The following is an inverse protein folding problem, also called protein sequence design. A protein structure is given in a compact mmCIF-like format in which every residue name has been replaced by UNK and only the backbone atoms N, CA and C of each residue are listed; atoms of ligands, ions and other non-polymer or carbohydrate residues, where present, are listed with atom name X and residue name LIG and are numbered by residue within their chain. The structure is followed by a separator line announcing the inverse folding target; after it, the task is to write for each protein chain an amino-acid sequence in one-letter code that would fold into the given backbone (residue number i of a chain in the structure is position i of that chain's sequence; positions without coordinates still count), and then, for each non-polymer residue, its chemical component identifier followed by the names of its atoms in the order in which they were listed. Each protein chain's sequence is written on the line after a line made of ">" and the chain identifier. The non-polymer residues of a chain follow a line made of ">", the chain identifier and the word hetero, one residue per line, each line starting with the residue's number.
data_IF_663342947936
#
_entry.id   IF_663342947936
#
_cell.length_a   1.000
_cell.length_b   1.000
_cell.length_c   1.000
_cell.angle_alpha   90.00
_cell.angle_beta   90.00
_cell.angle_gamma   90.00
#
_symmetry.space_group_name_H-M   'P 1'
#
loop_
_entity.id
_entity.type
_entity.pdbx_description
1 polymer ?
#
# COMPACT_ATOMS: atom_id res chain seq x y z
N UNK A 1 58.83 -14.55 16.51
CA UNK A 1 57.70 -15.95 15.81
C UNK A 1 57.26 -14.77 14.99
N UNK A 2 57.14 -15.22 13.22
CA UNK A 2 56.76 -14.25 12.30
C UNK A 2 55.02 -14.95 12.45
N UNK A 3 54.18 -13.96 12.73
CA UNK A 3 52.44 -14.66 12.05
C UNK A 3 52.49 -14.91 10.29
N UNK A 4 53.34 -15.09 9.35
CA UNK A 4 53.53 -15.61 8.34
C UNK A 4 53.78 -16.85 8.47
N UNK A 5 55.08 -17.07 9.67
CA UNK A 5 55.56 -18.59 9.83
C UNK A 5 54.33 -19.52 10.52
N UNK A 6 53.82 -19.26 11.33
CA UNK A 6 53.07 -19.85 12.04
C UNK A 6 51.47 -19.96 11.15
N UNK A 7 50.99 -19.41 9.95
CA UNK A 7 50.10 -19.25 9.21
C UNK A 7 50.55 -20.35 8.18
N UNK A 8 52.04 -20.63 7.47
CA UNK A 8 52.31 -21.56 6.32
C UNK A 8 52.48 -22.88 6.91
N UNK A 9 52.97 -22.99 8.05
CA UNK A 9 52.67 -24.31 9.17
C UNK A 9 51.31 -24.81 9.21
N UNK A 10 50.46 -23.95 9.41
CA UNK A 10 48.93 -24.10 10.06
C UNK A 10 48.48 -25.02 8.68
N UNK A 11 48.97 -23.97 7.18
CA UNK A 11 48.03 -24.31 5.94
C UNK A 11 48.95 -25.67 5.42
N UNK A 12 50.18 -26.18 5.66
CA UNK A 12 51.01 -27.54 5.29
C UNK A 12 50.36 -28.54 6.35
N UNK A 13 49.67 -28.18 7.88
CA UNK A 13 49.25 -29.28 8.78
C UNK A 13 47.86 -29.58 8.25
N UNK A 14 47.28 -28.71 7.61
CA UNK A 14 45.98 -28.83 7.67
C UNK A 14 45.97 -29.63 5.99
N UNK A 15 46.85 -29.07 5.11
CA UNK A 15 46.78 -30.08 3.94
C UNK A 15 47.12 -31.57 3.45
N UNK A 16 47.76 -32.24 4.81
CA UNK A 16 48.15 -33.37 5.37
C UNK A 16 47.05 -34.18 5.65
N UNK A 17 45.53 -34.04 5.93
CA UNK A 17 44.43 -34.11 5.94
C UNK A 17 43.38 -33.96 5.16
N UNK A 18 43.32 -34.29 3.93
CA UNK A 18 41.97 -33.65 3.32
C UNK A 18 40.85 -33.73 3.50
N UNK A 19 40.50 -34.88 4.27
CA UNK A 19 38.72 -35.39 4.86
C UNK A 19 38.79 -34.06 5.80
N UNK A 20 39.57 -33.90 6.58
CA UNK A 20 39.31 -32.76 7.63
C UNK A 20 39.34 -31.43 7.15
N UNK A 21 39.94 -30.97 6.27
CA UNK A 21 40.12 -29.40 5.12
C UNK A 21 38.87 -29.31 4.86
N UNK A 22 38.50 -30.41 3.84
CA UNK A 22 36.62 -30.41 2.82
C UNK A 22 36.08 -30.07 4.08
N UNK A 23 35.63 -30.75 5.46
CA UNK A 23 34.83 -30.95 5.85
C UNK A 23 34.40 -29.59 6.80
N UNK A 24 35.57 -28.60 7.31
CA UNK A 24 35.93 -27.70 7.63
C UNK A 24 35.19 -26.54 6.70
N UNK A 25 35.67 -26.57 5.63
CA UNK A 25 35.37 -25.85 4.35
C UNK A 25 33.99 -25.72 4.04
N UNK A 26 33.76 -26.78 3.82
CA UNK A 26 31.94 -26.91 3.38
C UNK A 26 31.43 -26.68 4.79
N UNK A 27 31.37 -27.06 6.24
CA UNK A 27 30.78 -26.37 7.15
C UNK A 27 30.41 -25.02 7.41
N UNK A 28 31.49 -24.27 6.94
CA UNK A 28 32.00 -22.93 7.08
C UNK A 28 31.52 -22.31 5.71
N UNK A 29 31.57 -23.07 4.65
CA UNK A 29 30.60 -22.47 3.27
C UNK A 29 29.32 -22.43 3.39
N UNK A 30 28.71 -23.61 3.88
CA UNK A 30 27.11 -23.69 4.40
C UNK A 30 26.81 -23.01 5.33
N UNK A 31 27.49 -22.11 6.09
CA UNK A 31 27.49 -21.48 7.66
C UNK A 31 27.26 -20.14 6.70
N UNK A 32 28.02 -19.49 6.65
CA UNK A 32 27.87 -18.22 5.54
C UNK A 32 27.18 -17.86 4.31
N UNK A 33 26.89 -19.22 3.38
CA UNK A 33 26.15 -18.89 2.90
C UNK A 33 24.55 -19.24 3.08
N UNK A 34 24.27 -19.75 4.33
CA UNK A 34 23.06 -19.67 4.79
C UNK A 34 22.53 -18.17 5.61
N UNK A 35 23.41 -17.22 6.22
CA UNK A 35 23.28 -16.28 6.45
C UNK A 35 23.29 -15.42 5.47
N UNK A 36 23.78 -15.34 4.62
CA UNK A 36 24.21 -14.10 3.48
C UNK A 36 22.84 -14.51 2.41
N UNK A 37 22.07 -15.40 2.44
CA UNK A 37 21.01 -15.81 1.67
C UNK A 37 19.74 -15.05 2.42
N UNK A 38 20.14 -15.58 3.49
CA UNK A 38 18.99 -14.87 4.98
C UNK A 38 18.91 -13.59 4.96
N UNK A 39 20.36 -13.07 4.81
CA UNK A 39 20.40 -11.36 4.97
C UNK A 39 20.20 -10.70 3.84
N UNK A 40 20.39 -11.61 2.46
CA UNK A 40 19.51 -11.21 1.38
C UNK A 40 18.42 -11.28 1.08
N UNK A 41 17.49 -12.23 1.58
CA UNK A 41 16.15 -11.94 1.55
C UNK A 41 15.57 -10.82 2.52
N UNK A 42 16.47 -10.95 3.88
CA UNK A 42 15.55 -9.41 4.76
C UNK A 42 15.69 -7.93 3.89
N UNK A 43 17.22 -7.75 3.32
CA UNK A 43 17.51 -6.67 2.49
C UNK A 43 16.61 -6.30 1.07
N UNK A 44 16.50 -8.11 0.64
CA UNK A 44 15.37 -7.40 -0.61
C UNK A 44 13.99 -6.86 -0.16
N UNK A 45 13.11 -7.85 1.22
CA UNK A 45 12.01 -7.32 1.81
C UNK A 45 12.02 -6.04 2.51
N UNK A 46 12.69 -6.04 3.47
CA UNK A 46 12.81 -4.84 4.67
C UNK A 46 13.50 -3.56 4.10
N UNK A 47 14.77 -3.75 3.69
CA UNK A 47 15.53 -2.61 3.02
C UNK A 47 15.48 -2.04 1.78
N UNK A 48 14.48 -2.63 0.68
CA UNK A 48 14.21 -2.37 -0.14
C UNK A 48 13.17 -0.77 -0.04
N UNK A 49 13.81 0.46 -0.63
CA UNK A 49 13.46 1.80 -0.38
C UNK A 49 12.10 1.52 -1.70
N UNK A 50 10.97 2.24 -0.14
CA UNK A 50 9.56 2.42 -1.67
C UNK A 50 10.06 3.38 -2.34
N UNK A 51 9.28 2.83 -3.64
CA UNK A 51 9.39 3.92 -4.45
C UNK A 51 8.46 5.04 -4.51
N UNK A 52 7.97 5.73 -3.49
CA UNK A 52 7.04 6.80 -2.76
C UNK A 52 7.65 7.62 -2.83
N UNK A 53 7.74 8.74 -3.19
CA UNK A 53 8.24 9.86 -2.90
C UNK A 53 8.50 10.44 -1.90
N UNK A 54 9.39 10.53 -0.79
CA UNK A 54 9.33 11.30 0.34
C UNK A 54 9.21 10.44 1.51
N UNK A 55 9.51 8.86 1.34
CA UNK A 55 9.18 7.95 1.86
C UNK A 55 8.94 8.35 4.02
N UNK A 56 9.71 9.18 3.99
CA UNK A 56 10.11 9.73 5.74
C UNK A 56 8.86 10.62 6.19
N UNK A 57 7.98 11.26 5.08
CA UNK A 57 6.63 12.04 5.39
C UNK A 57 5.69 11.40 5.00
N UNK A 58 5.75 10.33 4.10
CA UNK A 58 4.67 8.60 4.22
C UNK A 58 3.98 8.33 5.62
N UNK A 59 2.39 8.59 5.80
CA UNK A 59 2.37 8.13 6.77
C UNK A 59 0.98 7.02 6.45
N UNK A 60 1.07 6.15 7.71
CA UNK A 60 -0.25 5.28 7.16
C UNK A 60 -1.03 5.08 8.71
N UNK A 61 -2.37 5.93 8.60
CA UNK A 61 -2.81 5.90 10.21
C UNK A 61 -3.59 4.78 9.98
N UNK A 62 -3.67 4.36 11.47
CA UNK A 62 -4.92 2.94 11.86
C UNK A 62 -5.36 3.45 13.44
N UNK A 63 -6.38 2.80 13.37
CA UNK A 63 -6.78 3.42 14.38
C UNK A 63 -6.91 1.77 15.47
N UNK A 64 -7.47 2.31 16.84
CA UNK A 64 -7.22 0.93 17.49
C UNK A 64 -8.64 0.91 18.35
N UNK A 65 -9.71 0.27 17.99
CA UNK A 65 -11.09 -0.39 18.76
C UNK A 65 -10.25 -1.07 19.72
N UNK A 66 -10.29 -1.01 21.10
CA UNK A 66 -10.08 -0.91 22.38
C UNK A 66 -10.79 -2.00 22.55
N UNK A 67 -11.93 -1.84 22.42
CA UNK A 67 -13.12 -2.47 23.13
C UNK A 67 -13.87 -3.28 22.18
N UNK A 68 -13.27 -3.60 21.05
CA UNK A 68 -13.73 -4.68 20.30
C UNK A 68 -12.36 -5.93 20.19
N UNK A 69 -11.64 -5.52 21.19
CA UNK A 69 -10.22 -6.34 20.71
C UNK A 69 -9.42 -6.36 19.95
N UNK A 70 -9.78 -5.46 18.69
CA UNK A 70 -9.50 -5.04 17.19
C UNK A 70 -7.94 -4.20 17.48
N UNK A 71 -6.81 -4.24 17.35
CA UNK A 71 -5.75 -3.30 16.99
C UNK A 71 -6.09 -3.52 15.30
N UNK A 72 -5.51 -1.75 14.94
CA UNK A 72 -4.88 -1.85 13.72
C UNK A 72 -6.74 -1.53 12.61
N UNK A 73 -7.64 -1.31 13.02
CA UNK A 73 -8.82 -1.35 12.42
C UNK A 73 -8.78 -0.18 11.22
N UNK A 74 -9.71 0.34 10.06
CA UNK A 74 -9.81 0.94 9.09
C UNK A 74 -10.53 2.17 9.85
N UNK A 75 -10.76 2.79 8.46
CA UNK A 75 -11.66 4.13 9.15
C UNK A 75 -13.08 3.72 8.01
N UNK A 76 -14.28 4.65 8.57
CA UNK A 76 -15.35 4.90 7.87
C UNK A 76 -14.92 6.18 7.48
N UNK A 77 -15.70 6.69 6.15
CA UNK A 77 -16.04 8.06 5.38
C UNK A 77 -16.46 9.16 6.19
N UNK A 78 -17.34 9.40 7.39
CA UNK A 78 -17.41 10.40 8.08
C UNK A 78 -16.11 10.82 8.97
N UNK A 79 -15.89 9.36 9.46
CA UNK A 79 -14.18 9.81 10.49
C UNK A 79 -13.25 10.43 9.55
N UNK A 80 -13.15 9.76 8.02
CA UNK A 80 -12.33 10.85 7.84
C UNK A 80 -12.48 12.35 7.14
N UNK A 81 -13.47 12.34 6.95
CA UNK A 81 -13.93 14.05 6.90
C UNK A 81 -13.58 14.34 8.33
N UNK A 82 -14.16 14.43 9.17
CA UNK A 82 -13.17 14.97 10.57
C UNK A 82 -12.00 14.88 10.81
N UNK A 83 -10.71 14.05 10.34
CA UNK A 83 -9.48 14.00 10.60
C UNK A 83 -9.18 14.88 9.19
N UNK A 84 -9.57 15.29 7.96
CA UNK A 84 -9.12 16.36 7.18
C UNK A 84 -9.51 17.43 7.85
N UNK A 85 -10.50 17.65 8.32
CA UNK A 85 -10.53 19.13 8.62
C UNK A 85 -9.86 19.47 9.91
N UNK A 86 -9.86 18.26 10.84
CA UNK A 86 -8.99 18.68 11.86
C UNK A 86 -7.37 19.05 12.07
N UNK A 87 -6.91 18.00 11.21
CA UNK A 87 -6.04 17.74 11.04
C UNK A 87 -4.56 19.04 10.61
N UNK A 88 -3.70 19.42 10.94
CA UNK A 88 -2.73 20.79 10.94
C UNK A 88 -1.38 19.89 10.25
N UNK A 89 -1.21 19.18 11.24
CA UNK A 89 0.54 18.40 10.70
C UNK A 89 0.57 17.30 9.97
N UNK A 90 -0.32 17.45 9.17
CA UNK A 90 -0.72 16.39 7.68
C UNK A 90 -1.44 17.27 7.15
N UNK A 91 -0.71 17.22 5.76
CA UNK A 91 -0.96 18.16 5.13
C UNK A 91 -2.09 17.83 3.83
N UNK A 92 -2.01 16.28 3.46
CA UNK A 92 -3.02 15.54 2.79
C UNK A 92 -3.32 14.23 3.37
N UNK A 93 -4.51 14.04 3.39
CA UNK A 93 -5.46 12.84 3.49
C UNK A 93 -5.45 11.84 2.21
N UNK A 94 -5.05 10.85 1.99
CA UNK A 94 -5.20 9.79 0.62
C UNK A 94 -5.90 8.69 1.23
N UNK A 95 -7.38 8.25 0.58
CA UNK A 95 -8.01 7.12 0.84
C UNK A 95 -7.40 5.72 -0.22
N UNK A 96 -7.72 4.86 0.63
CA UNK A 96 -7.43 3.49 -0.08
C UNK A 96 -8.80 2.45 -0.08
N UNK A 97 -9.46 1.72 -0.37
CA UNK A 97 -10.31 0.56 -0.06
C UNK A 97 -10.02 -0.14 -1.18
N UNK A 98 -9.85 -1.63 -0.35
CA UNK A 98 -9.81 -2.85 -1.50
C UNK A 98 -11.30 -3.47 -1.28
N UNK A 99 -11.50 -3.66 -3.08
CA UNK A 99 -12.77 -4.18 -3.48
C UNK A 99 -12.70 -5.22 -4.80
N UNK A 100 -12.75 -6.52 -4.90
CA UNK A 100 -12.83 -6.99 -5.80
C UNK A 100 -13.83 -6.84 -6.89
N UNK A 101 -13.26 -6.71 -8.29
CA UNK A 101 -14.20 -6.54 -9.62
C UNK A 101 -14.43 -7.43 -10.45
N UNK A 102 -15.03 -8.36 -10.91
CA UNK A 102 -14.71 -8.86 -12.19
C UNK A 102 -15.14 -7.56 -13.11
N UNK A 103 -14.05 -7.14 -13.85
CA UNK A 103 -13.42 -6.50 -15.13
C UNK A 103 -13.89 -7.23 -16.38
N UNK A 104 -14.31 -6.74 -16.91
CA UNK A 104 -14.98 -6.80 -18.52
C UNK A 104 -14.32 -5.98 -19.31
N UNK A 105 -13.77 -6.20 -20.61
CA UNK A 105 -12.97 -5.38 -21.63
C UNK A 105 -11.88 -5.52 -21.62
N UNK A 106 -11.29 -5.66 -20.71
CA UNK A 106 -9.33 -6.08 -20.59
C UNK A 106 -9.46 -7.94 -20.70
N UNK A 107 -9.52 -8.42 -21.97
CA UNK A 107 -9.27 -9.67 -21.76
C UNK A 107 -10.33 -10.35 -21.28
N UNK A 108 -10.04 -11.88 -20.89
CA UNK A 108 -11.28 -12.68 -20.56
C UNK A 108 -11.61 -11.89 -18.99
N UNK A 109 -13.54 -11.91 -19.13
CA UNK A 109 -13.96 -11.59 -17.83
C UNK A 109 -13.36 -12.07 -16.54
N UNK A 110 -12.38 -11.55 -15.55
CA UNK A 110 -12.35 -12.49 -14.63
C UNK A 110 -12.71 -11.28 -13.07
N UNK A 111 -12.76 -12.00 -11.79
CA UNK A 111 -12.54 -10.99 -10.88
C UNK A 111 -11.19 -10.63 -10.60
N UNK A 112 -10.70 -9.49 -9.98
CA UNK A 112 -9.96 -8.83 -9.79
C UNK A 112 -9.66 -8.29 -8.62
N UNK A 113 -8.39 -8.29 -7.80
CA UNK A 113 -8.13 -7.60 -6.71
C UNK A 113 -8.40 -5.87 -7.00
N UNK A 114 -9.16 -5.05 -6.89
CA UNK A 114 -8.40 -3.67 -7.32
C UNK A 114 -8.72 -3.03 -5.84
N UNK A 115 -8.17 -1.57 -5.71
CA UNK A 115 -8.21 -0.25 -5.43
C UNK A 115 -9.59 0.57 -5.44
N UNK A 116 -10.16 1.02 -4.35
CA UNK A 116 -11.01 2.42 -4.94
C UNK A 116 -10.04 3.35 -4.10
N UNK A 117 -10.06 4.72 -4.71
CA UNK A 117 -9.22 5.32 -4.14
C UNK A 117 -9.64 7.29 -4.59
N UNK A 118 -9.54 7.85 -3.57
CA UNK A 118 -9.85 9.49 -3.65
C UNK A 118 -8.79 9.88 -4.42
N UNK A 119 -9.03 11.44 -5.09
CA UNK A 119 -8.43 11.98 -6.06
C UNK A 119 -6.81 12.54 -5.50
N UNK A 120 -6.68 12.16 -3.75
CA UNK A 120 -5.53 12.52 -3.62
C UNK A 120 -4.38 11.50 -3.61
N UNK A 121 -5.28 10.02 -3.34
CA UNK A 121 -4.59 8.63 -3.08
C UNK A 121 -2.81 8.84 -3.83
N UNK A 122 -2.98 9.51 -4.96
CA UNK A 122 -2.17 9.12 -5.75
C UNK A 122 -0.49 10.33 -5.71
N UNK A 123 -1.44 11.33 -5.02
CA UNK A 123 -0.53 12.20 -4.59
C UNK A 123 0.10 11.91 -3.11
N UNK A 124 -0.49 11.77 -2.49
CA UNK A 124 -0.14 11.35 -0.76
C UNK A 124 0.88 9.98 -1.24
N UNK A 125 0.63 8.88 -1.94
CA UNK A 125 1.43 8.08 -2.16
C UNK A 125 2.97 8.05 -3.04
N UNK A 126 3.39 9.96 -3.82
CA UNK A 126 3.83 10.03 -4.59
C UNK A 126 4.36 9.09 -5.62
N UNK A 127 3.15 9.20 -6.14
CA UNK A 127 3.98 8.05 -7.35
C UNK A 127 3.35 8.38 -8.51
N UNK A 128 3.67 7.64 -9.69
CA UNK A 128 3.67 8.34 -10.91
C UNK A 128 3.25 7.71 -12.14
N UNK A 129 2.29 7.99 -13.58
CA UNK A 129 2.30 7.38 -14.38
C UNK A 129 3.69 7.16 -15.16
N UNK A 130 3.27 6.05 -15.70
CA UNK A 130 4.65 5.46 -17.26
C UNK A 130 3.60 5.74 -18.50
N UNK A 131 2.62 5.42 -18.08
CA UNK A 131 1.33 5.92 -19.39
C UNK A 131 0.25 6.24 -19.14
N UNK A 132 -0.22 7.60 -19.51
CA UNK A 132 -1.64 8.28 -19.70
C UNK A 132 -0.93 8.97 -18.39
N UNK A 133 -2.37 9.45 -17.39
CA UNK A 133 -2.44 10.06 -16.34
C UNK A 133 -2.70 9.01 -15.11
N UNK A 134 -2.69 9.62 -13.80
CA UNK A 134 -3.30 9.00 -12.75
C UNK A 134 -4.15 9.49 -12.57
N UNK A 135 -5.22 9.39 -11.04
CA UNK A 135 -6.40 9.89 -10.55
C UNK A 135 -6.34 10.88 -10.04
N UNK A 136 -7.02 11.75 -10.08
CA UNK A 136 -6.47 12.98 -9.30
C UNK A 136 -8.03 13.77 -8.78
N UNK A 137 -8.43 15.07 -8.13
CA UNK A 137 -9.29 15.74 -7.48
C UNK A 137 -10.02 15.89 -8.76
N UNK A 138 -9.83 15.85 -9.80
CA UNK A 138 -10.75 16.24 -11.06
C UNK A 138 -11.73 15.16 -11.27
N UNK A 139 -11.43 13.74 -10.84
CA UNK A 139 -12.04 12.32 -10.96
C UNK A 139 -12.89 12.68 -9.47
N UNK A 140 -13.04 13.08 -8.74
CA UNK A 140 -14.02 12.74 -7.85
C UNK A 140 -15.16 13.38 -7.69
N UNK A 141 -15.85 13.18 -7.20
CA UNK A 141 -17.45 13.51 -6.83
C UNK A 141 -18.43 13.14 -7.65
N UNK A 142 -19.91 12.66 -7.21
CA UNK A 142 -21.06 11.79 -7.87
C UNK A 142 -21.29 11.96 -8.96
N UNK A 143 -20.65 13.32 -10.13
CA UNK A 143 -20.65 13.47 -11.51
C UNK A 143 -19.51 12.76 -12.47
N UNK A 144 -18.14 12.54 -11.99
CA UNK A 144 -17.24 12.25 -12.36
C UNK A 144 -17.41 10.81 -13.24
N UNK A 145 -16.92 11.13 -13.96
CA UNK A 145 -16.58 9.71 -15.06
C UNK A 145 -16.15 8.76 -14.42
N UNK A 146 -15.88 7.35 -14.43
CA UNK A 146 -15.56 6.54 -14.16
C UNK A 146 -14.17 5.94 -14.41
N UNK A 147 -13.65 6.09 -13.88
CA UNK A 147 -11.81 6.34 -14.36
C UNK A 147 -10.94 4.74 -13.71
N UNK A 148 -10.12 4.40 -14.32
CA UNK A 148 -9.44 3.20 -14.05
C UNK A 148 -7.91 3.72 -14.55
N UNK A 149 -6.73 2.99 -13.54
CA UNK A 149 -5.38 3.23 -13.78
C UNK A 149 -4.85 1.60 -13.67
N UNK A 150 -4.50 1.44 -14.33
CA UNK A 150 -3.47 -0.57 -14.22
C UNK A 150 -2.44 -0.13 -13.96
N UNK A 151 -1.71 -1.30 -12.87
CA UNK A 151 -0.57 -1.61 -12.24
C UNK A 151 0.09 -1.66 -13.52
N UNK A 152 1.45 -1.32 -13.15
CA UNK A 152 2.22 -1.80 -14.21
C UNK A 152 2.91 -3.85 -14.51
N UNK A 153 2.78 -4.07 -13.17
CA UNK A 153 2.29 -5.61 -13.11
C UNK A 153 1.34 -6.06 -14.23
N UNK A 154 -0.11 -5.62 -14.16
CA UNK A 154 -0.94 -6.36 -14.70
C UNK A 154 -1.30 -5.78 -16.10
N UNK A 155 -0.67 -4.60 -16.42
CA UNK A 155 -0.39 -3.97 -18.05
C UNK A 155 0.84 -4.85 -18.52
N UNK A 156 1.83 -5.02 -17.74
CA UNK A 156 2.87 -6.01 -18.51
C UNK A 156 2.61 -7.48 -18.60
N UNK A 157 1.95 -8.34 -17.56
CA UNK A 157 1.51 -9.72 -17.92
C UNK A 157 0.57 -10.04 -18.62
N UNK A 158 -1.07 -9.11 -18.73
CA UNK A 158 -1.97 -9.35 -19.12
C UNK A 158 -2.65 -8.29 -20.63
N UNK A 159 -1.63 -7.08 -20.64
CA UNK A 159 -1.74 -6.49 -21.43
C UNK A 159 -0.41 -6.42 -22.59
N UNK A 160 0.23 -7.49 -21.77
CA UNK A 160 1.75 -7.68 -22.54
C UNK A 160 2.37 -6.03 -23.32
N UNK A 161 1.98 -5.36 -22.41
CA UNK A 161 2.62 -3.55 -22.59
C UNK A 161 2.30 -2.90 -23.69
N UNK A 162 1.36 -3.20 -24.45
CA UNK A 162 0.24 -2.45 -25.07
C UNK A 162 -0.38 -1.49 -25.05
N UNK A 163 0.24 -0.15 -25.72
CA UNK A 163 0.16 1.16 -24.85
C UNK A 163 -1.51 1.58 -25.44
N UNK A 164 -2.10 0.80 -26.57
CA UNK A 164 -3.60 1.06 -26.96
C UNK A 164 -4.21 0.81 -26.33
N UNK A 165 -4.06 0.11 -24.27
CA UNK A 165 -4.81 0.26 -23.45
C UNK A 165 -5.41 1.48 -23.13
N UNK A 166 -4.80 2.58 -23.36
CA UNK A 166 -5.44 3.64 -23.09
C UNK A 166 -6.46 4.05 -23.48
N UNK A 167 -7.71 4.72 -22.70
CA UNK A 167 -8.94 4.99 -23.71
C UNK A 167 -9.61 3.43 -23.66
N UNK A 168 -9.44 2.52 -23.87
CA UNK A 168 -10.28 1.22 -23.85
C UNK A 168 -11.09 2.18 -22.38
N UNK A 169 -12.74 1.61 -23.19
CA UNK A 169 -13.98 1.38 -21.93
C UNK A 169 -13.64 -0.06 -21.08
N UNK A 170 -13.81 0.06 -19.88
CA UNK A 170 -14.22 -1.32 -19.11
C UNK A 170 -15.27 -1.14 -18.41
N UNK A 171 -15.82 -2.43 -18.09
CA UNK A 171 -16.89 -2.62 -17.09
C UNK A 171 -16.33 -2.96 -15.39
N UNK A 172 -16.77 -2.63 -14.61
CA UNK A 172 -16.08 -2.97 -13.58
C UNK A 172 -17.92 -3.81 -12.60
N UNK A 173 -17.74 -4.93 -12.24
CA UNK A 173 -18.87 -5.55 -11.67
C UNK A 173 -18.51 -5.78 -10.63
N UNK A 174 -19.43 -5.63 -9.57
CA UNK A 174 -19.44 -6.02 -7.88
C UNK A 174 -20.65 -6.27 -7.73
N UNK A 175 -21.11 -7.72 -6.10
CA UNK A 175 -22.13 -7.59 -5.95
C UNK A 175 -23.33 -6.32 -5.57
N UNK A 176 -23.09 -5.39 -5.41
CA UNK A 176 -23.33 -3.87 -5.43
C UNK A 176 -24.27 -3.19 -6.52
N UNK A 177 -23.23 -3.61 -7.92
CA UNK A 177 -24.39 -3.35 -9.06
C UNK A 177 -22.25 -3.26 -9.92
N UNK A 178 -22.71 -3.22 -11.31
CA UNK A 178 -21.85 -2.43 -12.71
C UNK A 178 -21.70 -1.07 -13.29
N UNK A 179 -20.37 -0.25 -13.24
CA UNK A 179 -19.96 0.98 -13.78
C UNK A 179 -18.94 0.27 -14.90
N UNK A 180 -19.12 1.60 -15.84
CA UNK A 180 -18.19 1.29 -16.73
C UNK A 180 -17.19 2.64 -16.42
N UNK A 181 -16.07 2.38 -16.53
CA UNK A 181 -15.09 3.03 -16.96
C UNK A 181 -13.97 3.15 -17.79
N UNK A 182 -13.00 4.18 -17.66
CA UNK A 182 -11.89 4.82 -18.89
C UNK A 182 -10.75 4.14 -18.22
N UNK A 183 -9.79 3.09 -18.96
CA UNK A 183 -8.49 3.51 -18.89
C UNK A 183 -7.92 4.48 -18.72
N UNK A 184 -7.35 5.27 -17.55
CA UNK A 184 -6.46 7.06 -18.40
C UNK A 184 -4.88 6.57 -17.64
N UNK A 185 -4.90 5.53 -17.79
CA UNK A 185 -3.31 5.65 -17.24
C UNK A 185 -2.79 3.93 -16.75
N UNK A 186 -1.56 4.13 -16.41
CA UNK A 186 -0.50 3.26 -15.98
C UNK A 186 -0.03 3.49 -15.28
N UNK A 187 0.80 2.71 -14.06
CA UNK A 187 1.68 3.37 -13.04
C UNK A 187 2.51 2.91 -13.32
N UNK A 188 3.28 3.59 -12.64
CA UNK A 188 5.02 3.18 -12.68
C UNK A 188 5.20 1.71 -11.94
N UNK A 189 6.44 1.32 -12.19
CA UNK A 189 6.80 -0.11 -11.85
C UNK A 189 6.94 0.26 -10.00
N UNK A 190 5.68 0.74 -9.00
CA UNK A 190 5.70 0.55 -8.32
C UNK A 190 4.76 -0.81 -7.51
N UNK A 191 5.35 -1.02 -6.28
CA UNK A 191 4.47 -2.42 -5.56
C UNK A 191 3.07 -1.32 -5.04
N UNK A 192 2.26 -1.58 -5.43
CA UNK A 192 1.23 -0.65 -4.94
C UNK A 192 0.32 -1.36 -3.25
N UNK A 193 -0.19 -0.41 -2.85
CA UNK A 193 -0.67 -1.25 -1.71
C UNK A 193 -2.21 -1.35 -1.79
N UNK A 194 -2.91 -2.45 -1.16
CA UNK A 194 -1.83 -3.82 -1.29
C UNK A 194 -1.04 -4.54 -2.19
N UNK A 195 -0.63 -5.09 -1.89
CA UNK A 195 0.71 -5.76 -3.44
C UNK A 195 0.17 -6.54 -4.32
N UNK A 196 -1.30 -6.72 -3.75
CA UNK A 196 -2.50 -7.93 -4.69
C UNK A 196 -3.05 -6.84 -5.59
N UNK A 197 -3.28 -6.04 -5.37
CA UNK A 197 -4.17 -5.06 -6.19
C UNK A 197 -3.52 -5.17 -7.99
N UNK A 198 -4.21 -5.19 -8.65
CA UNK A 198 -4.02 -5.08 -10.18
C UNK A 198 -4.38 -3.61 -10.75
N UNK A 199 -5.55 -3.52 -10.65
CA UNK A 199 -6.48 -2.15 -10.81
C UNK A 199 -6.47 -0.89 -10.22
N UNK A 200 -6.54 0.17 -10.00
CA UNK A 200 -6.75 1.16 -9.26
C UNK A 200 -7.90 2.11 -9.88
N UNK A 201 -9.29 1.90 -9.24
CA UNK A 201 -9.99 2.99 -9.95
C UNK A 201 -10.65 4.00 -9.13
N UNK A 202 -11.32 5.27 -9.18
CA UNK A 202 -11.87 6.04 -8.46
C UNK A 202 -13.25 5.56 -8.04
N UNK A 203 -13.89 6.55 -6.84
CA UNK A 203 -14.76 5.89 -6.20
C UNK A 203 -16.11 5.99 -6.90
N UNK A 204 -16.62 6.60 -7.86
CA UNK A 204 -17.65 6.42 -8.80
C UNK A 204 -17.91 4.56 -9.50
N UNK A 205 -16.54 4.37 -9.90
CA UNK A 205 -16.88 3.38 -9.79
C UNK A 205 -17.41 2.04 -9.42
N UNK A 206 -17.38 2.55 -8.44
CA UNK A 206 -17.97 1.24 -6.96
C UNK A 206 -19.60 1.97 -6.45
N UNK A 207 -20.54 1.18 -6.83
CA UNK A 207 -21.67 1.28 -6.25
C UNK A 207 -22.15 1.74 -5.10
N UNK A 208 -21.07 0.74 -3.86
CA UNK A 208 -20.51 0.20 -2.71
C UNK A 208 -20.42 1.65 -2.26
N UNK A 209 -19.33 2.46 -2.59
CA UNK A 209 -18.50 3.66 -1.80
C UNK A 209 -19.63 4.84 -2.47
N UNK A 210 -20.71 4.30 -3.04
CA UNK A 210 -21.53 5.85 -3.53
C UNK A 210 -22.92 5.28 -2.22
N UNK A 211 -23.14 4.73 -1.93
CA UNK A 211 -24.24 4.10 -0.87
C UNK A 211 -23.95 4.89 0.56
N UNK A 212 -25.47 5.09 0.63
CA UNK A 212 -25.65 5.75 2.06
C UNK A 212 -24.69 5.48 3.60
N UNK A 213 -24.61 3.55 3.40
CA UNK A 213 -23.73 3.15 4.11
C UNK A 213 -22.65 3.45 4.30
N UNK A 214 -22.05 3.74 3.23
CA UNK A 214 -20.78 4.37 2.95
C UNK A 214 -20.40 5.79 3.58
N UNK A 215 -20.90 6.47 3.05
CA UNK A 215 -20.91 7.40 3.14
C UNK A 215 -21.46 8.31 4.69
N UNK A 216 -22.60 7.93 4.91
CA UNK A 216 -22.79 8.17 5.83
C UNK A 216 -22.75 7.25 7.28
N UNK A 217 -22.39 6.23 7.21
CA UNK A 217 -22.04 5.16 8.17
C UNK A 217 -20.90 5.29 8.91
N UNK A 218 -20.88 5.57 10.16
CA UNK A 218 -19.84 5.35 11.21
C UNK A 218 -18.87 4.34 11.47
N UNK A 219 -19.98 3.34 11.28
CA UNK A 219 -19.76 2.08 11.74
C UNK A 219 -18.85 1.31 10.42
N UNK A 220 -19.22 1.37 9.40
CA UNK A 220 -19.17 0.82 8.52
C UNK A 220 -17.30 1.24 8.00
N UNK A 221 -16.27 0.75 8.22
CA UNK A 221 -15.11 1.16 8.27
C UNK A 221 -14.24 -0.20 7.38
N UNK A 222 -14.04 0.51 5.84
CA UNK A 222 -13.24 -0.28 5.36
C UNK A 222 -12.48 0.30 4.86
N UNK A 223 -11.93 1.79 4.59
CA UNK A 223 -10.71 2.68 4.08
C UNK A 223 -9.83 2.79 4.77
N UNK A 224 -8.91 2.60 4.53
CA UNK A 224 -7.40 2.55 4.96
C UNK A 224 -7.10 4.23 4.64
N UNK A 225 -6.43 4.85 5.32
CA UNK A 225 -6.11 6.37 5.10
C UNK A 225 -5.00 6.35 5.22
N UNK A 226 -3.67 7.06 4.47
CA UNK A 226 -2.49 7.46 4.18
C UNK A 226 -2.43 9.35 4.37
N UNK A 227 -1.53 9.67 4.74
CA UNK A 227 -1.06 10.67 4.88
C UNK A 227 0.09 11.03 4.84
N UNK A 228 0.35 12.48 4.47
CA UNK A 228 1.53 13.17 4.58
C UNK A 228 1.65 14.35 5.12
N UNK A 229 3.05 13.72 5.79
CA UNK A 229 3.64 15.32 6.98
C UNK A 229 3.65 16.20 6.09
N UNK A 230 2.96 17.18 6.89
CA UNK A 230 3.30 18.72 6.19
C UNK A 230 4.78 19.11 6.81
N UNK A 231 5.58 19.93 5.50
CA UNK A 231 6.88 20.53 5.72
C UNK A 231 7.12 21.42 7.43
N UNK A 232 7.92 19.99 7.80
CA UNK A 232 8.57 20.51 9.05
C UNK A 232 8.12 20.07 10.47
N UNK A 233 6.63 19.40 10.11
CA UNK A 233 6.24 18.59 11.53
C UNK A 233 7.01 17.29 11.41
N UNK A 234 6.94 16.43 13.02
CA UNK A 234 7.57 15.71 13.14
C UNK A 234 6.30 14.55 13.28
N UNK A 235 6.35 13.13 13.19
CA UNK A 235 6.10 12.13 13.25
C UNK A 235 5.00 11.92 14.98
N UNK A 236 5.91 12.73 15.41
CA UNK A 236 5.23 12.78 17.50
C UNK A 236 4.21 13.62 17.60
N UNK A 237 4.62 14.78 16.97
CA UNK A 237 3.77 16.00 16.60
C UNK A 237 2.29 15.34 15.83
N UNK A 238 2.11 14.81 14.66
CA UNK A 238 1.09 14.35 14.11
C UNK A 238 0.58 13.09 15.10
N UNK A 239 0.83 12.11 15.17
CA UNK A 239 1.24 11.31 16.54
C UNK A 239 -0.41 11.75 17.79
N UNK A 240 0.30 12.62 18.10
CA UNK A 240 -0.05 13.99 19.50
C UNK A 240 -1.42 14.60 18.88
N UNK A 241 -1.63 15.10 17.96
CA UNK A 241 -2.59 15.72 17.37
C UNK A 241 -3.64 14.39 17.15
N UNK A 242 -3.21 13.85 16.66
CA UNK A 242 -4.16 12.44 15.34
C UNK A 242 -5.07 11.71 17.36
N UNK A 243 -4.35 11.61 18.28
CA UNK A 243 -5.32 11.46 19.76
C UNK A 243 -5.83 12.32 20.19
N UNK A 244 -5.45 13.81 19.94
CA UNK A 244 -6.55 14.91 20.35
C UNK A 244 -7.50 15.09 19.80
N UNK A 245 -7.36 14.99 18.22
CA UNK A 245 -8.73 14.90 17.66
C UNK A 245 -9.74 13.51 17.58
N UNK A 246 -9.22 12.53 17.90
CA UNK A 246 -9.72 10.62 17.85
C UNK A 246 -10.65 11.13 19.12
N UNK A 247 -9.84 11.75 20.14
CA UNK A 247 -10.48 11.53 21.87
C UNK A 247 -11.95 13.10 21.51
N UNK A 248 -11.60 13.27 20.82
CA UNK A 248 -12.69 14.74 20.22
C UNK A 248 -13.98 13.99 19.52
N UNK A 249 -13.49 13.56 18.39
CA UNK A 249 -14.58 12.12 17.72
C UNK A 249 -15.66 11.43 18.39
N UNK A 250 -14.60 10.47 19.59
CA UNK A 250 -15.17 9.85 20.26
C UNK A 250 -15.91 10.81 21.26
N UNK A 251 -15.69 11.66 21.89
CA UNK A 251 -16.58 12.58 22.50
C UNK A 251 -17.81 13.71 22.07
N UNK A 252 -18.05 13.70 20.83
CA UNK A 252 -18.79 14.28 19.84
C UNK A 252 -20.20 12.86 18.98
N UNK A 253 -19.31 12.02 19.42
CA UNK A 253 -20.35 10.83 19.47
C UNK A 253 -20.69 9.80 20.41
N UNK A 254 -20.96 9.88 21.41
CA UNK A 254 -20.98 8.62 22.65
C UNK A 254 -21.50 7.71 22.59
N UNK A 255 -22.54 7.59 21.70
CA UNK A 255 -23.75 6.57 21.97
C UNK A 255 -23.10 5.16 20.60
N UNK A 256 -21.65 5.49 20.02
CA UNK A 256 -21.21 4.79 19.39
C UNK A 256 -19.85 4.13 19.92
N UNK A 257 -19.71 4.95 20.85
CA UNK A 257 -18.19 4.16 21.83
C UNK A 257 -18.58 3.46 22.43
N UNK A 258 -19.95 3.35 23.09
CA UNK A 258 -20.14 2.46 24.03
C UNK A 258 -20.25 0.84 23.07
N UNK A 259 -20.07 0.43 22.01
CA UNK A 259 -19.62 -0.65 21.52
C UNK A 259 -18.08 -0.35 21.12
N UNK A 260 -17.36 0.07 22.17
CA UNK A 260 -15.87 0.30 21.84
C UNK A 260 -15.16 0.06 22.87
N UNK A 261 -16.33 -0.24 24.15
CA UNK A 261 -15.52 -0.48 25.43
C UNK A 261 -15.39 -1.93 25.48
#
# INVERSE_FOLDING_TARGET
>A
MSFLHDVKIAVRSLSRVRALWITVALTLALGIGANAAIFSVVRAVLLKPLVNRDEDRLLYLRQSAQGLGEPNTTFSVPEIMDLESSLKTIQELGTFSEIPFTVVGLGTPREIPAGVVDGHYFEVMGLKPVLGRLLGPADDGQNAAGAVVLTNHFWKSEMHSDPSVLGKQVRLESAQGARSATVVGVLEPAVPYPVATEIIANVVTSPHHLSATMVQGREHRMTEVFGRLAPGAAVEQARSELRTVYGAMIAAHPARSASMN
#
